data_IF_984130281076
#
_entry.id   IF_984130281076
#
_cell.length_a   1.000
_cell.length_b   1.000
_cell.length_c   1.000
_cell.angle_alpha   90.00
_cell.angle_beta   90.00
_cell.angle_gamma   90.00
#
_symmetry.space_group_name_H-M   'P 1'
#
loop_
_entity.id
_entity.type
_entity.pdbx_description
1 polymer ?
#
# COMPACT_ATOMS: atom_id res chain seq x y z
N UNK A 1 -22.89 -14.34 -23.69
CA UNK A 1 -23.20 -13.81 -22.75
C UNK A 1 -22.25 -13.56 -21.76
N UNK A 2 -22.19 -12.35 -20.80
CA UNK A 2 -21.39 -11.80 -20.14
C UNK A 2 -20.85 -12.99 -19.49
N UNK A 3 -19.52 -12.84 -18.78
CA UNK A 3 -18.92 -13.75 -17.49
C UNK A 3 -18.74 -12.85 -16.39
N UNK A 4 -19.34 -13.11 -15.46
CA UNK A 4 -19.21 -12.27 -13.76
C UNK A 4 -18.48 -13.28 -12.97
N UNK A 5 -17.20 -13.01 -12.52
CA UNK A 5 -15.94 -13.19 -11.87
C UNK A 5 -16.37 -12.16 -10.60
N UNK A 6 -16.11 -13.20 -9.43
CA UNK A 6 -16.21 -13.03 -8.33
C UNK A 6 -14.98 -13.36 -7.70
N UNK A 7 -14.14 -12.17 -6.62
CA UNK A 7 -13.07 -12.06 -6.16
C UNK A 7 -13.02 -11.97 -4.29
N UNK A 8 -12.15 -12.74 -4.05
CA UNK A 8 -12.14 -12.73 -2.30
C UNK A 8 -13.64 -12.72 -1.36
N UNK A 9 -13.76 -12.06 -0.65
CA UNK A 9 -15.14 -12.08 0.21
C UNK A 9 -16.70 -12.37 -0.16
N UNK A 10 -16.37 -11.81 -1.76
CA UNK A 10 -17.51 -10.94 -2.68
C UNK A 10 -17.58 -12.96 -2.81
N UNK A 11 -16.70 -13.67 -3.58
CA UNK A 11 -16.81 -15.05 -4.38
C UNK A 11 -17.12 -15.89 -2.63
N UNK A 12 -16.93 -15.59 -1.41
CA UNK A 12 -17.35 -16.58 -0.63
C UNK A 12 -18.64 -16.48 -0.37
N UNK A 13 -19.22 -15.17 -0.37
CA UNK A 13 -20.85 -15.05 0.22
C UNK A 13 -21.87 -15.17 -0.97
N UNK A 14 -21.69 -15.32 -2.20
CA UNK A 14 -21.92 -15.09 -3.28
C UNK A 14 -21.84 -17.05 -3.55
N UNK A 15 -20.89 -17.73 -3.35
CA UNK A 15 -20.59 -19.57 -3.53
C UNK A 15 -20.12 -19.52 -4.52
N UNK A 16 -19.85 -19.07 -5.14
CA UNK A 16 -18.99 -19.41 -6.86
C UNK A 16 -18.44 -18.10 -7.38
N UNK A 17 -16.93 -18.79 -8.11
CA UNK A 17 -15.76 -18.00 -8.66
C UNK A 17 -16.46 -16.93 -9.85
N UNK A 18 -17.46 -17.61 -10.25
CA UNK A 18 -18.05 -16.77 -11.80
C UNK A 18 -19.52 -17.65 -12.28
N UNK A 19 -19.89 -16.89 -12.76
CA UNK A 19 -21.30 -17.37 -13.57
C UNK A 19 -21.37 -16.83 -15.02
N UNK A 20 -22.23 -17.43 -15.67
CA UNK A 20 -22.77 -16.83 -17.19
C UNK A 20 -23.70 -15.88 -17.03
N UNK A 21 -23.83 -14.75 -17.69
CA UNK A 21 -25.10 -14.26 -17.67
C UNK A 21 -25.82 -13.78 -19.24
N UNK A 22 -26.73 -13.79 -19.74
CA UNK A 22 -27.73 -13.11 -20.24
C UNK A 22 -27.92 -12.14 -19.87
N UNK A 23 -27.23 -10.50 -20.29
CA UNK A 23 -27.83 -9.45 -20.22
C UNK A 23 -29.19 -9.12 -20.79
N UNK A 24 -30.21 -8.85 -20.09
CA UNK A 24 -31.62 -8.16 -20.54
C UNK A 24 -31.15 -6.53 -21.44
N UNK A 25 -32.00 -6.97 -22.44
CA UNK A 25 -31.84 -5.72 -23.01
C UNK A 25 -31.56 -4.24 -22.80
N UNK A 26 -32.47 -4.24 -21.64
CA UNK A 26 -32.13 -2.75 -20.33
C UNK A 26 -31.40 -2.68 -19.90
N UNK A 27 -29.97 -3.63 -19.89
CA UNK A 27 -28.78 -3.49 -19.36
C UNK A 27 -27.54 -3.28 -19.83
N UNK A 28 -27.20 -1.65 -19.88
CA UNK A 28 -26.08 -1.51 -21.11
C UNK A 28 -25.23 -0.89 -20.11
N UNK A 29 -25.49 -0.68 -18.74
CA UNK A 29 -24.28 0.09 -17.86
C UNK A 29 -23.41 -0.79 -16.00
N UNK A 30 -22.77 -0.72 -15.78
CA UNK A 30 -22.40 -1.47 -14.60
C UNK A 30 -23.45 -1.38 -13.13
N UNK A 31 -23.98 -0.06 -13.55
CA UNK A 31 -24.74 0.13 -12.36
C UNK A 31 -25.94 -0.85 -12.43
N UNK A 32 -26.89 -0.75 -13.69
CA UNK A 32 -27.62 -1.51 -14.06
C UNK A 32 -27.42 -3.06 -14.01
N UNK A 33 -26.14 -3.38 -14.44
CA UNK A 33 -25.87 -4.93 -13.70
C UNK A 33 -26.24 -5.16 -12.57
N UNK A 34 -25.59 -4.42 -11.34
CA UNK A 34 -25.16 -4.28 -10.06
C UNK A 34 -26.73 -4.89 -9.80
N UNK A 35 -27.84 -3.88 -9.96
CA UNK A 35 -29.19 -3.55 -9.41
C UNK A 35 -29.61 -5.14 -9.95
N UNK A 36 -29.42 -5.56 -10.91
CA UNK A 36 -30.33 -6.73 -11.65
C UNK A 36 -29.59 -8.01 -10.85
N UNK A 37 -28.10 -7.79 -10.97
CA UNK A 37 -27.66 -9.03 -9.73
C UNK A 37 -28.02 -9.21 -8.62
N UNK A 38 -28.66 -7.58 -7.67
CA UNK A 38 -29.15 -7.76 -5.92
C UNK A 38 -30.72 -7.97 -6.42
N UNK A 39 -31.47 -8.03 -7.74
CA UNK A 39 -32.66 -8.51 -7.84
C UNK A 39 -33.18 -9.94 -7.71
N UNK A 40 -31.91 -10.61 -7.72
CA UNK A 40 -31.64 -11.91 -8.06
C UNK A 40 -31.87 -12.83 -6.30
N UNK A 41 -32.16 -11.96 -5.47
CA UNK A 41 -32.07 -12.44 -4.05
C UNK A 41 -31.25 -12.94 -3.48
N UNK A 42 -31.38 -13.24 -1.75
CA UNK A 42 -29.61 -13.52 -1.39
C UNK A 42 -29.20 -14.82 -2.06
N UNK A 43 -27.84 -14.60 -2.21
CA UNK A 43 -27.08 -13.83 -1.44
C UNK A 43 -26.45 -12.18 -2.13
N UNK A 44 -26.68 -12.26 -3.44
CA UNK A 44 -26.52 -11.08 -4.44
C UNK A 44 -27.01 -9.72 -3.66
N UNK A 45 -28.53 -9.81 -2.88
CA UNK A 45 -28.37 -8.24 -2.23
C UNK A 45 -28.32 -8.16 -1.39
N UNK A 46 -27.89 -8.60 -0.53
CA UNK A 46 -26.75 -8.49 0.28
C UNK A 46 -25.36 -8.40 0.09
N UNK A 47 -24.58 -9.05 -0.45
CA UNK A 47 -23.34 -8.78 -1.10
C UNK A 47 -23.19 -7.74 -1.27
N UNK A 48 -24.09 -7.40 -2.55
CA UNK A 48 -23.73 -6.27 -3.74
C UNK A 48 -24.24 -4.83 -3.20
N UNK A 49 -24.88 -4.85 -1.87
CA UNK A 49 -25.42 -3.25 -1.21
C UNK A 49 -23.91 -2.84 -0.53
N UNK A 50 -22.84 -3.35 -0.70
CA UNK A 50 -21.89 -2.55 0.03
C UNK A 50 -21.06 -1.75 -1.05
N UNK A 51 -20.97 -0.45 -0.98
CA UNK A 51 -20.54 0.86 -0.89
C UNK A 51 -19.61 0.49 -1.79
N UNK A 52 -18.20 -0.06 -0.97
CA UNK A 52 -17.02 -0.31 -1.10
C UNK A 52 -16.77 -0.51 -2.18
N UNK A 53 -17.31 -2.02 -2.63
CA UNK A 53 -17.28 -2.68 -4.11
C UNK A 53 -16.58 -1.90 -5.29
N UNK A 54 -15.67 -2.68 -6.11
CA UNK A 54 -15.04 -2.23 -7.34
C UNK A 54 -15.56 -2.78 -8.21
N UNK A 55 -15.90 -2.68 -9.47
CA UNK A 55 -16.13 -3.29 -10.59
C UNK A 55 -14.76 -3.12 -12.11
N UNK A 56 -13.96 -4.10 -12.34
CA UNK A 56 -13.81 -4.01 -13.87
C UNK A 56 -14.64 -4.60 -14.72
N UNK A 57 -14.60 -3.79 -15.67
CA UNK A 57 -14.65 -4.52 -17.40
C UNK A 57 -13.99 -4.52 -18.01
N UNK A 58 -13.63 -5.77 -18.60
CA UNK A 58 -12.38 -6.35 -19.26
C UNK A 58 -11.16 -6.35 -19.13
N UNK A 59 -10.27 -6.59 -17.81
CA UNK A 59 -9.52 -5.79 -16.91
C UNK A 59 -9.22 -4.99 -16.41
N UNK A 60 -10.31 -3.79 -16.85
CA UNK A 60 -9.97 -2.61 -16.43
C UNK A 60 -10.72 -1.83 -15.32
N UNK A 61 -10.60 -1.06 -14.36
CA UNK A 61 -11.27 -0.44 -13.52
C UNK A 61 -12.78 0.46 -14.27
N UNK A 62 -13.87 0.16 -13.81
CA UNK A 62 -15.38 0.51 -14.37
C UNK A 62 -15.84 1.80 -13.12
N UNK A 63 -16.31 2.30 -13.69
CA UNK A 63 -17.21 3.46 -13.16
C UNK A 63 -19.15 2.72 -13.18
N UNK A 64 -19.70 3.47 -12.19
CA UNK A 64 -21.46 3.21 -12.17
C UNK A 64 -22.09 3.22 -13.86
N UNK A 65 -21.01 4.35 -14.17
CA UNK A 65 -21.58 4.66 -15.92
C UNK A 65 -21.19 4.11 -16.74
N UNK A 66 -20.08 3.14 -16.70
CA UNK A 66 -18.54 2.45 -17.55
C UNK A 66 -20.11 1.35 -18.39
N UNK A 67 -19.93 1.44 -19.66
CA UNK A 67 -20.80 0.52 -20.65
C UNK A 67 -20.84 -0.83 -20.44
N UNK A 68 -21.54 -1.87 -19.93
CA UNK A 68 -21.24 -3.54 -20.39
C UNK A 68 -22.49 -4.06 -21.39
N UNK A 69 -21.83 -5.27 -21.72
CA UNK A 69 -22.35 -5.95 -22.61
C UNK A 69 -22.14 -7.79 -22.46
N UNK A 70 -23.10 -8.44 -23.38
CA UNK A 70 -22.65 -9.42 -23.35
C UNK A 70 -21.72 -10.54 -23.74
N UNK A 71 -20.86 -9.56 -23.92
CA UNK A 71 -19.58 -10.08 -24.91
C UNK A 71 -17.71 -9.78 -23.49
N UNK A 72 -18.41 -9.54 -22.66
CA UNK A 72 -17.65 -8.59 -21.77
C UNK A 72 -17.38 -9.56 -20.04
N UNK A 73 -16.36 -9.51 -19.90
CA UNK A 73 -15.21 -9.83 -18.80
C UNK A 73 -16.03 -8.97 -17.42
N UNK A 74 -16.60 -9.22 -16.98
CA UNK A 74 -16.95 -8.54 -15.34
C UNK A 74 -16.29 -8.65 -14.22
N UNK A 75 -15.46 -8.31 -13.65
CA UNK A 75 -15.17 -8.48 -12.29
C UNK A 75 -15.94 -7.77 -11.11
N UNK A 76 -16.51 -8.46 -10.10
CA UNK A 76 -16.73 -8.24 -9.22
C UNK A 76 -15.75 -8.32 -7.76
N UNK A 77 -15.60 -7.20 -6.90
CA UNK A 77 -14.34 -7.35 -6.02
C UNK A 77 -14.41 -6.14 -5.13
N UNK A 78 -14.25 -6.62 -3.51
CA UNK A 78 -14.23 -6.04 -2.90
C UNK A 78 -12.74 -4.31 -2.63
N UNK A 79 -12.67 -3.54 -2.45
CA UNK A 79 -11.60 -2.51 -2.43
C UNK A 79 -10.07 -3.64 -2.31
N UNK A 80 -9.46 -4.05 -3.47
CA UNK A 80 -7.93 -4.61 -3.22
C UNK A 80 -7.20 -3.56 -1.91
N UNK A 81 -6.97 -4.31 -1.09
CA UNK A 81 -5.99 -4.22 -0.42
C UNK A 81 -4.69 -5.64 -0.77
N UNK A 82 -3.80 -5.87 -1.71
CA UNK A 82 -3.69 -7.12 -2.53
C UNK A 82 -3.89 -8.45 -1.76
N UNK A 83 -4.37 -9.25 -2.61
CA UNK A 83 -4.27 -10.67 -2.24
C UNK A 83 -2.61 -11.34 -2.91
N UNK A 84 -2.55 -12.68 -2.33
CA UNK A 84 -3.15 -13.25 -1.49
C UNK A 84 -1.66 -14.42 -1.13
N UNK A 85 -1.00 -14.96 -0.37
CA UNK A 85 -1.08 -16.39 0.05
C UNK A 85 -1.07 -16.81 1.65
N UNK A 86 -1.50 -18.57 1.02
CA UNK A 86 -2.02 -19.67 1.93
C UNK A 86 -1.98 -19.51 3.79
N UNK A 87 -3.07 -19.12 3.90
CA UNK A 87 -3.49 -20.51 5.27
C UNK A 87 -2.67 -19.81 6.40
N UNK A 88 -2.87 -19.15 7.27
CA UNK A 88 -3.05 -20.23 9.34
C UNK A 88 -2.81 -18.45 10.12
N UNK A 89 -3.24 -17.06 9.22
CA UNK A 89 -3.34 -16.42 10.24
C UNK A 89 -4.22 -15.17 9.48
N UNK A 90 -4.91 -14.54 10.11
CA UNK A 90 -5.45 -13.14 8.72
C UNK A 90 -4.43 -12.37 8.70
N UNK A 91 -4.36 -12.66 7.16
CA UNK A 91 -3.03 -11.63 7.00
C UNK A 91 -3.33 -10.18 6.85
N UNK A 92 -3.15 -9.83 7.80
CA UNK A 92 -3.32 -8.38 8.11
C UNK A 92 -2.57 -7.38 7.30
N UNK A 93 -1.73 -7.95 6.30
CA UNK A 93 -1.04 -6.77 5.07
C UNK A 93 -1.99 -6.37 3.97
N UNK A 94 -1.92 -5.03 4.03
CA UNK A 94 -2.51 -4.50 2.57
C UNK A 94 -1.44 -4.91 1.19
N UNK A 95 -0.20 -5.13 1.31
CA UNK A 95 0.55 -5.47 0.58
C UNK A 95 1.06 -6.84 0.26
N UNK A 96 1.88 -6.73 -1.00
CA UNK A 96 2.34 -8.64 -1.08
C UNK A 96 3.28 -8.69 0.00
N UNK A 97 4.23 -7.75 -0.10
CA UNK A 97 5.31 -7.74 0.92
C UNK A 97 4.88 -6.97 2.25
N UNK A 98 5.32 -7.73 3.32
CA UNK A 98 5.51 -7.25 5.15
C UNK A 98 5.79 -5.38 4.68
N UNK A 99 5.24 -4.41 5.22
CA UNK A 99 5.34 -2.93 5.08
C UNK A 99 5.02 -2.33 6.22
N UNK A 100 5.92 -1.16 7.20
CA UNK A 100 5.79 -0.74 8.19
C UNK A 100 5.86 0.59 8.01
N UNK A 101 5.22 1.60 7.73
CA UNK A 101 5.31 2.91 8.07
C UNK A 101 5.70 3.56 9.25
N UNK A 102 6.67 4.48 9.14
CA UNK A 102 7.18 5.88 10.52
C UNK A 102 6.17 7.29 9.68
N UNK A 103 5.75 7.44 10.51
CA UNK A 103 4.44 8.98 10.25
C UNK A 103 5.14 9.98 11.64
N UNK A 104 5.13 11.17 11.17
CA UNK A 104 5.84 11.90 12.36
C UNK A 104 5.62 13.77 11.73
N UNK A 105 5.32 14.25 12.16
CA UNK A 105 5.82 15.72 12.30
C UNK A 105 7.17 16.08 11.80
N UNK A 106 7.79 17.28 11.36
CA UNK A 106 8.74 17.36 10.70
C UNK A 106 10.13 17.81 11.73
N UNK A 107 11.28 17.61 11.62
CA UNK A 107 12.01 17.47 12.96
C UNK A 107 12.15 16.44 14.45
N UNK A 108 10.76 15.60 13.60
CA UNK A 108 10.96 15.13 14.95
C UNK A 108 12.37 14.03 15.66
N UNK A 109 13.11 13.23 14.87
CA UNK A 109 14.01 12.55 14.87
C UNK A 109 13.53 10.91 14.21
N UNK A 110 12.39 10.87 13.13
CA UNK A 110 11.67 9.71 12.60
C UNK A 110 12.94 9.13 11.75
N UNK A 111 13.77 9.74 10.88
CA UNK A 111 15.15 9.05 10.38
C UNK A 111 15.49 8.63 11.12
N UNK A 112 16.01 9.11 12.24
CA UNK A 112 17.12 8.63 13.01
C UNK A 112 16.45 7.07 13.68
N UNK A 113 15.65 7.34 14.22
CA UNK A 113 14.64 5.96 14.83
C UNK A 113 14.54 4.88 13.45
N UNK A 114 14.06 5.31 12.84
CA UNK A 114 13.79 4.57 12.09
C UNK A 114 15.32 3.40 11.40
N UNK A 115 16.04 4.70 11.04
CA UNK A 115 17.84 3.91 10.85
C UNK A 115 18.41 3.31 11.78
N UNK A 116 17.76 3.37 13.15
CA UNK A 116 18.10 2.37 14.21
C UNK A 116 17.52 1.29 14.08
N UNK A 117 15.91 1.31 14.18
CA UNK A 117 15.37 0.21 13.69
C UNK A 117 15.71 -0.93 12.44
N UNK A 118 15.64 -0.40 11.04
CA UNK A 118 16.59 -0.81 9.96
C UNK A 118 17.62 -1.58 10.87
N UNK A 119 18.42 -1.44 11.61
CA UNK A 119 19.88 -1.80 12.17
C UNK A 119 19.95 -2.82 12.82
N UNK A 120 18.72 -2.58 13.92
CA UNK A 120 18.37 -3.42 15.04
C UNK A 120 17.35 -4.78 13.99
N UNK A 121 16.66 -4.70 12.91
CA UNK A 121 15.85 -5.96 12.33
C UNK A 121 17.02 -6.35 11.56
N UNK A 122 18.08 -5.77 10.96
CA UNK A 122 19.04 -6.22 9.82
C UNK A 122 19.95 -6.94 10.81
N UNK A 123 20.16 -7.34 12.06
CA UNK A 123 21.02 -7.97 13.16
C UNK A 123 20.24 -9.25 13.00
N UNK A 124 18.60 -9.31 13.09
CA UNK A 124 18.15 -10.92 13.04
C UNK A 124 17.93 -11.45 11.89
N UNK A 125 18.98 -11.13 10.74
CA UNK A 125 19.18 -11.58 9.44
C UNK A 125 17.70 -11.46 8.06
N UNK A 126 16.94 -10.74 8.63
CA UNK A 126 16.03 -10.35 7.41
C UNK A 126 16.45 -9.22 6.72
N UNK A 127 16.43 -9.13 5.52
CA UNK A 127 16.30 -8.54 4.36
C UNK A 127 15.75 -7.42 4.35
N UNK A 128 15.95 -6.19 5.08
CA UNK A 128 14.69 -5.36 5.26
C UNK A 128 15.68 -4.02 3.47
N UNK A 129 14.24 -3.96 3.06
CA UNK A 129 14.45 -2.51 2.36
C UNK A 129 13.98 -0.97 2.84
N UNK A 130 14.27 -0.27 2.34
CA UNK A 130 13.57 1.27 2.65
C UNK A 130 13.22 2.01 1.61
N UNK A 131 11.53 2.74 1.79
CA UNK A 131 11.16 3.60 0.89
C UNK A 131 11.27 4.77 1.38
N UNK A 132 11.63 5.85 1.02
CA UNK A 132 11.05 7.69 1.27
C UNK A 132 10.53 8.10 0.47
N UNK A 133 9.47 8.79 0.59
CA UNK A 133 8.70 9.83 0.15
C UNK A 133 9.41 11.40 0.40
N UNK A 134 9.94 12.16 -0.41
CA UNK A 134 9.89 13.72 -0.04
C UNK A 134 8.76 14.39 -0.76
N UNK A 135 8.88 15.37 -0.26
CA UNK A 135 8.12 16.75 -0.75
C UNK A 135 8.93 17.64 -1.86
N UNK A 136 10.20 17.22 -1.69
CA UNK A 136 10.91 18.26 -2.48
C UNK A 136 12.30 17.48 -3.35
N UNK A 137 12.29 17.86 -4.54
CA UNK A 137 13.35 17.42 -5.70
C UNK A 137 15.09 17.00 -5.00
N UNK A 138 14.89 16.00 -5.50
CA UNK A 138 16.27 15.35 -4.69
C UNK A 138 17.02 14.56 -5.57
N UNK A 139 18.13 15.15 -5.88
CA UNK A 139 19.05 14.81 -7.02
C UNK A 139 19.95 13.77 -6.34
N UNK A 140 20.43 12.14 -6.47
CA UNK A 140 21.32 11.33 -5.99
C UNK A 140 22.70 11.50 -6.53
N UNK A 141 22.67 11.96 -8.01
CA UNK A 141 23.46 12.40 -9.33
C UNK A 141 24.36 13.13 -8.67
N UNK A 142 25.73 13.14 -9.62
CA UNK A 142 26.85 14.25 -9.31
C UNK A 142 26.50 14.94 -10.94
N UNK A 143 26.45 16.55 -10.77
CA UNK A 143 26.53 17.36 -11.88
C UNK A 143 27.40 16.97 -12.60
N UNK A 144 27.63 16.94 -13.99
CA UNK A 144 28.83 16.64 -14.93
C UNK A 144 29.48 15.82 -15.03
N UNK A 145 29.17 14.48 -14.18
CA UNK A 145 29.61 13.01 -14.11
C UNK A 145 28.42 12.55 -15.13
N UNK A 146 29.37 10.64 -15.28
CA UNK A 146 28.87 10.34 -17.08
C UNK A 146 27.12 9.84 -17.15
N UNK A 147 26.46 9.21 -15.63
CA UNK A 147 25.26 8.82 -15.77
C UNK A 147 24.71 10.76 -15.43
N UNK A 148 24.76 11.35 -14.94
CA UNK A 148 24.21 12.83 -14.93
C UNK A 148 23.88 13.44 -16.83
N UNK A 149 25.21 13.46 -17.14
CA UNK A 149 25.72 13.63 -18.76
C UNK A 149 24.81 13.03 -19.61
N UNK A 150 24.27 11.43 -19.44
CA UNK A 150 23.28 10.39 -19.97
C UNK A 150 21.81 11.03 -19.56
N UNK A 151 21.08 11.26 -18.47
CA UNK A 151 20.24 11.88 -18.15
C UNK A 151 19.93 13.01 -18.77
N UNK A 152 20.31 14.19 -18.82
CA UNK A 152 20.67 15.62 -19.42
C UNK A 152 21.10 15.12 -21.31
N UNK A 153 21.32 13.97 -21.61
CA UNK A 153 21.37 14.06 -23.22
C UNK A 153 19.61 13.31 -23.41
N UNK A 154 19.11 13.51 -22.55
CA UNK A 154 17.31 12.54 -22.32
C UNK A 154 17.25 11.24 -22.09
N UNK A 155 17.79 10.73 -21.67
CA UNK A 155 18.17 8.65 -21.67
C UNK A 155 16.44 8.76 -20.35
N UNK A 156 15.98 8.71 -20.51
CA UNK A 156 14.57 8.43 -19.75
C UNK A 156 14.77 7.66 -17.95
N UNK A 157 15.99 6.41 -18.53
CA UNK A 157 16.15 5.51 -17.22
C UNK A 157 17.96 5.41 -17.68
N UNK A 158 18.47 5.44 -16.35
CA UNK A 158 20.01 5.48 -16.29
C UNK A 158 20.58 4.27 -15.38
N UNK A 159 21.09 3.54 -15.51
CA UNK A 159 21.54 2.06 -14.71
C UNK A 159 23.34 2.43 -14.38
N UNK A 160 23.50 2.62 -13.30
CA UNK A 160 25.25 2.91 -12.51
C UNK A 160 25.00 1.33 -11.73
N UNK A 161 26.42 0.48 -12.15
CA UNK A 161 27.00 -0.59 -11.69
C UNK A 161 28.09 -0.64 -11.38
N UNK A 162 28.81 -0.67 -10.51
CA UNK A 162 29.70 -1.26 -9.30
C UNK A 162 30.15 -1.83 -8.80
N UNK A 163 31.12 -2.82 -8.76
CA UNK A 163 31.35 -3.95 -7.21
C UNK A 163 30.93 -3.59 -6.44
N UNK A 164 30.95 -2.44 -5.65
CA UNK A 164 30.50 -1.89 -4.39
C UNK A 164 28.68 -1.80 -4.22
N UNK A 165 27.97 -1.36 -5.74
CA UNK A 165 26.74 -0.91 -5.71
C UNK A 165 26.22 -0.66 -7.01
N UNK A 166 25.45 -0.94 -7.30
CA UNK A 166 24.17 -0.43 -8.46
C UNK A 166 23.20 0.72 -8.10
N UNK A 167 22.87 1.17 -9.12
CA UNK A 167 21.44 2.32 -8.57
C UNK A 167 21.20 2.36 -9.64
N UNK A 168 19.47 2.42 -9.86
CA UNK A 168 18.64 3.40 -11.28
C UNK A 168 17.99 4.71 -11.01
N UNK A 169 18.24 5.15 -11.98
CA UNK A 169 18.04 6.27 -11.58
C UNK A 169 16.32 6.48 -12.83
N UNK A 170 14.97 7.11 -12.64
CA UNK A 170 14.32 7.29 -13.95
C UNK A 170 13.72 8.35 -13.86
N UNK A 171 13.78 8.90 -15.01
CA UNK A 171 13.26 10.16 -15.07
C UNK A 171 11.42 10.42 -15.57
N UNK A 172 10.41 10.85 -14.49
CA UNK A 172 9.48 10.58 -14.38
C UNK A 172 8.81 11.86 -15.79
N UNK A 173 9.24 12.96 -16.04
CA UNK A 173 9.06 14.11 -16.53
C UNK A 173 7.87 14.16 -16.96
N UNK A 174 6.81 13.77 -17.78
CA UNK A 174 5.46 14.43 -17.29
C UNK A 174 4.40 12.98 -16.81
N UNK A 175 4.53 12.15 -16.24
CA UNK A 175 4.78 10.89 -15.71
C UNK A 175 3.87 11.24 -14.70
N UNK A 176 3.08 10.65 -14.09
CA UNK A 176 2.80 10.38 -12.16
C UNK A 176 3.53 10.19 -11.57
N UNK A 177 3.88 10.06 -10.51
CA UNK A 177 4.81 9.73 -9.49
C UNK A 177 4.40 8.10 -9.30
N UNK A 178 5.24 7.58 -9.51
CA UNK A 178 4.88 5.70 -8.70
C UNK A 178 3.92 5.50 -7.28
N UNK A 179 2.66 4.79 -7.40
CA UNK A 179 2.40 5.07 -5.80
C UNK A 179 3.25 3.91 -5.35
N UNK A 180 2.88 4.11 -3.78
CA UNK A 180 3.53 3.23 -2.85
C UNK A 180 3.31 1.89 -3.19
N UNK A 181 2.57 0.94 -3.48
CA UNK A 181 1.81 -0.48 -4.04
C UNK A 181 3.44 -0.81 -5.18
N UNK A 182 3.66 0.34 -6.11
CA UNK A 182 4.43 -0.27 -7.49
C UNK A 182 5.52 -0.06 -7.01
N UNK A 183 6.00 1.08 -5.81
CA UNK A 183 7.37 0.78 -5.06
C UNK A 183 7.82 -0.16 -4.66
N UNK A 184 6.62 -1.18 -4.24
CA UNK A 184 7.00 -1.97 -3.30
C UNK A 184 7.22 -3.28 -4.10
N UNK A 185 6.66 -3.16 -5.35
CA UNK A 185 6.94 -4.38 -6.34
C UNK A 185 8.38 -4.05 -6.47
N UNK A 186 8.96 -2.65 -6.69
CA UNK A 186 10.34 -3.44 -7.57
C UNK A 186 11.45 -3.69 -6.08
N UNK A 187 10.73 -3.98 -5.13
CA UNK A 187 11.54 -4.58 -3.72
C UNK A 187 11.20 -5.69 -3.44
N UNK A 188 10.68 -6.76 -4.15
CA UNK A 188 10.65 -8.23 -4.43
C UNK A 188 11.77 -8.52 -4.16
N UNK A 189 11.66 -9.67 -3.49
CA UNK A 189 13.00 -10.68 -2.65
C UNK A 189 13.73 -9.63 -1.29
N UNK A 190 12.76 -8.86 -0.75
CA UNK A 190 13.15 -8.29 1.04
C UNK A 190 12.32 -8.99 1.72
N UNK A 191 12.23 -9.27 2.84
CA UNK A 191 11.23 -9.67 3.58
C UNK A 191 10.01 -8.98 4.82
N UNK A 192 10.84 -7.09 4.78
CA UNK A 192 10.30 -6.36 4.85
C UNK A 192 10.54 -5.17 4.33
N UNK A 193 9.96 -3.77 4.20
CA UNK A 193 9.84 -3.04 3.70
C UNK A 193 9.47 -1.54 5.12
N UNK A 194 10.20 -0.82 5.28
CA UNK A 194 9.90 0.11 5.83
C UNK A 194 9.44 1.73 5.26
N UNK A 195 8.77 1.93 5.75
CA UNK A 195 8.56 3.45 4.48
C UNK A 195 8.43 4.68 5.44
N UNK A 196 9.59 5.61 5.16
CA UNK A 196 8.79 6.99 5.30
C UNK A 196 8.33 8.03 4.75
N UNK A 197 7.21 7.99 4.60
CA UNK A 197 6.09 8.96 4.27
C UNK A 197 5.20 8.32 3.87
N UNK A 198 4.22 8.71 3.08
CA UNK A 198 3.07 8.41 2.43
C UNK A 198 2.13 8.29 3.51
N UNK A 199 1.46 9.06 4.30
CA UNK A 199 0.79 9.12 5.77
C UNK A 199 -0.32 8.65 5.67
N UNK A 200 -1.38 8.92 4.09
CA UNK A 200 -2.33 8.86 3.98
C UNK A 200 -2.49 7.39 3.75
N UNK A 201 -1.57 6.76 2.89
CA UNK A 201 -1.84 5.32 2.53
C UNK A 201 -1.95 4.28 3.52
N UNK A 202 -2.50 3.05 2.99
CA UNK A 202 -3.30 2.10 3.74
C UNK A 202 -2.02 1.25 4.74
N UNK A 203 -1.04 1.31 4.38
CA UNK A 203 0.00 0.56 5.23
C UNK A 203 -0.19 1.04 7.02
N UNK A 204 -0.02 -0.24 7.56
CA UNK A 204 0.02 -0.16 9.11
C UNK A 204 1.56 0.99 8.98
N UNK A 205 1.28 1.82 10.54
CA UNK A 205 2.46 2.97 10.90
C UNK A 205 2.64 3.08 12.23
N UNK A 206 3.72 3.75 12.53
CA UNK A 206 3.93 3.95 13.71
C UNK A 206 4.40 4.84 13.55
N UNK A 207 3.65 6.01 14.69
CA UNK A 207 3.52 7.82 14.56
C UNK A 207 4.63 7.87 16.10
N UNK A 208 5.61 9.21 15.10
CA UNK A 208 6.83 9.36 15.80
C UNK A 208 6.12 10.79 17.04
N UNK A 209 5.83 11.18 18.11
CA UNK A 209 5.69 12.14 19.15
C UNK A 209 7.03 12.58 19.29
N UNK A 210 7.10 14.02 19.32
CA UNK A 210 8.57 14.54 20.51
C UNK A 210 7.83 15.61 21.67
N UNK A 211 7.57 15.80 22.25
CA UNK A 211 7.38 16.42 23.27
C UNK A 211 8.69 17.82 22.89
N UNK A 212 7.07 18.97 22.65
CA UNK A 212 8.15 19.98 22.53
C UNK A 212 8.54 20.53 20.81
N UNK A 213 7.87 19.64 20.16
CA UNK A 213 7.84 19.79 18.95
C UNK A 213 7.05 20.63 18.11
N UNK A 214 6.35 21.59 18.70
CA UNK A 214 5.35 22.30 18.63
C UNK A 214 3.94 22.02 18.49
N UNK A 215 3.81 20.47 17.72
CA UNK A 215 3.08 20.39 16.83
C UNK A 215 1.54 18.91 17.61
N UNK A 216 1.13 18.88 17.80
CA UNK A 216 -0.09 17.84 18.13
C UNK A 216 0.20 16.23 17.20
N UNK A 217 0.31 15.52 18.26
CA UNK A 217 0.12 14.36 17.81
C UNK A 217 -0.10 13.59 16.42
N UNK A 218 0.26 12.96 15.63
CA UNK A 218 -0.51 12.51 14.67
C UNK A 218 -1.35 11.13 14.70
N UNK A 219 -1.04 10.33 15.96
CA UNK A 219 -1.53 9.30 16.08
C UNK A 219 -2.84 8.95 15.71
N UNK A 220 -3.89 10.10 16.70
CA UNK A 220 -5.38 9.93 15.94
C UNK A 220 -6.00 10.83 14.83
N UNK A 221 -5.32 11.15 14.02
CA UNK A 221 -5.37 12.41 12.72
C UNK A 221 -5.36 11.18 11.48
N UNK A 222 -4.29 10.13 11.59
CA UNK A 222 -3.79 9.01 10.87
C UNK A 222 -4.69 7.38 10.47
N UNK A 223 -4.67 6.99 9.90
CA UNK A 223 -5.85 5.45 9.85
C UNK A 223 -4.24 4.54 10.22
N UNK A 224 -4.48 3.43 9.95
CA UNK A 224 -3.56 2.25 10.42
C UNK A 224 -2.58 2.73 11.26
N UNK A 225 -2.33 3.27 12.31
CA UNK A 225 -1.77 3.83 13.30
C UNK A 225 -1.76 2.47 14.43
N UNK A 226 -0.46 1.78 14.66
CA UNK A 226 -0.81 0.60 15.69
C UNK A 226 0.49 0.94 16.73
N UNK A 227 0.98 1.77 16.62
CA UNK A 227 1.81 2.03 17.54
C UNK A 227 2.43 3.53 17.83
N UNK A 228 2.79 3.89 18.72
CA UNK A 228 3.99 5.24 19.24
C UNK A 228 4.71 5.49 19.80
N UNK A 229 5.89 6.12 19.14
CA UNK A 229 7.25 6.49 19.97
C UNK A 229 7.08 7.57 20.10
N UNK A 230 7.06 8.21 21.76
CA UNK A 230 7.16 9.21 21.67
C UNK A 230 7.68 9.48 23.66
N UNK A 231 8.32 10.99 23.51
CA UNK A 231 8.66 11.37 25.00
C UNK A 231 8.26 11.84 25.85
N UNK A 232 6.45 12.11 25.54
CA UNK A 232 5.51 12.79 25.81
C UNK A 232 5.04 12.27 26.59
N UNK A 233 4.94 12.12 28.56
CA UNK A 233 4.31 11.28 29.46
C UNK A 233 2.78 11.85 29.49
N UNK A 234 2.27 12.81 29.09
CA UNK A 234 0.66 13.18 29.24
C UNK A 234 0.20 12.92 27.35
N UNK A 235 0.86 11.79 26.53
CA UNK A 235 -0.04 11.51 25.79
C UNK A 235 -0.39 10.06 25.92
N UNK A 236 -2.03 10.31 25.91
CA UNK A 236 -3.03 9.69 26.19
C UNK A 236 -3.60 8.51 25.14
N UNK A 237 -3.07 6.90 24.82
CA UNK A 237 -3.13 6.73 23.96
C UNK A 237 -3.36 5.08 24.63
N UNK A 238 -4.11 4.17 23.59
CA UNK A 238 -5.03 2.91 23.87
C UNK A 238 -3.76 2.07 23.10
N UNK A 239 -2.60 2.64 22.23
CA UNK A 239 -2.10 2.08 21.49
C UNK A 239 -0.25 1.74 22.19
N UNK A 240 0.28 0.50 22.00
CA UNK A 240 2.04 -0.08 22.32
C UNK A 240 2.72 1.42 22.00
N UNK A 241 3.05 1.44 23.37
CA UNK A 241 3.96 2.71 23.42
C UNK A 241 5.44 2.57 23.45
N UNK A 242 6.51 3.20 22.83
CA UNK A 242 7.94 2.84 22.94
C UNK A 242 8.43 4.32 23.20
N UNK A 243 9.74 4.67 23.74
CA UNK A 243 10.52 5.18 24.06
C UNK A 243 10.80 6.17 22.81
N UNK A 244 11.94 7.28 22.59
CA UNK A 244 12.76 7.53 21.54
C UNK A 244 13.71 7.07 21.36
N UNK A 245 14.08 6.40 21.80
CA UNK A 245 15.89 5.36 21.98
C UNK A 245 15.27 3.88 22.07
N UNK A 246 14.11 3.78 21.98
CA UNK A 246 13.68 1.98 22.44
C UNK A 246 13.38 1.63 20.66
N UNK A 247 14.56 1.18 19.81
CA UNK A 247 14.55 1.20 18.51
C UNK A 247 14.63 -0.83 18.45
N UNK A 248 15.52 -1.18 19.49
CA UNK A 248 14.92 -2.69 20.19
C UNK A 248 13.72 -2.99 19.80
N UNK A 249 12.66 -2.35 21.32
CA UNK A 249 11.29 -2.85 21.02
C UNK A 249 10.42 -2.30 19.84
N UNK A 250 10.84 -1.80 19.50
CA UNK A 250 10.00 -1.26 18.17
C UNK A 250 10.80 -2.28 16.82
N UNK A 251 11.09 -2.75 16.56
CA UNK A 251 11.97 -3.62 15.75
C UNK A 251 11.44 -5.05 16.33
N UNK A 252 11.35 -5.66 17.80
CA UNK A 252 10.48 -6.37 17.94
C UNK A 252 9.14 -6.40 18.20
N UNK A 253 8.38 -5.49 17.97
CA UNK A 253 7.09 -5.22 17.70
C UNK A 253 6.84 -5.32 16.40
N UNK A 254 7.62 -4.96 15.42
CA UNK A 254 7.27 -4.97 13.99
C UNK A 254 6.91 -6.20 13.93
N UNK A 255 8.09 -7.15 13.79
CA UNK A 255 8.44 -8.57 14.03
C UNK A 255 7.17 -9.25 14.57
N UNK A 256 6.39 -8.90 15.57
CA UNK A 256 5.53 -9.57 16.39
C UNK A 256 4.01 -9.24 15.58
N UNK A 257 4.11 -8.25 15.00
CA UNK A 257 2.83 -7.29 14.40
C UNK A 257 2.79 -7.97 12.74
N UNK A 258 3.43 -8.14 12.62
CA UNK A 258 3.89 -8.67 10.97
C UNK A 258 4.08 -10.41 10.79
N UNK A 259 4.18 -10.62 11.91
CA UNK A 259 4.67 -12.17 11.21
C UNK A 259 5.98 -12.53 11.13
N UNK A 260 7.19 -12.07 11.40
CA UNK A 260 8.69 -12.61 10.95
C UNK A 260 9.89 -12.56 12.09
#
# INVERSE_FOLDING_TARGET
MARILYFAWVREKIGTPDERLTLPPTIHTVAQLITHLQSQGEPYQSVLADNQLRVAVNQRYAQATDPVSDLDEIAIFPPVSGGSHSAGATDKRPFALPVMGFSAASGTGKTTLMAATIHALTQTGLRVAAIKHGHHPADPDLPGKDTFRFRQAGASTVLFASPERWFMIQELGAQAEPTLAEQVGFLAGHDLILVEGYKNDIHPKIVVHRLGSGAASLHDQLQNVVAVVSDDPALHTALPRFALDDADGVAQFIRTYLNL
#
